data_IF_462551936240
#
_entry.id   IF_462551936240
#
_cell.length_a   1.000
_cell.length_b   1.000
_cell.length_c   1.000
_cell.angle_alpha   90.00
_cell.angle_beta   90.00
_cell.angle_gamma   90.00
#
_symmetry.space_group_name_H-M   'P 1'
#
loop_
_entity.id
_entity.type
_entity.pdbx_description
1 polymer ?
#
# COMPACT_ATOMS: atom_id res chain seq x y z
N UNK A 1 7.75 -26.97 -27.25
CA UNK A 1 8.67 -26.20 -27.30
C UNK A 1 8.25 -25.06 -26.44
N UNK A 2 8.20 -24.75 -25.53
CA UNK A 2 8.27 -23.04 -24.79
C UNK A 2 9.43 -22.34 -24.91
N UNK A 3 8.65 -20.94 -25.87
CA UNK A 3 9.59 -20.28 -25.91
C UNK A 3 10.62 -19.56 -25.17
N UNK A 4 11.89 -18.99 -25.33
CA UNK A 4 12.55 -18.59 -24.49
C UNK A 4 12.21 -17.09 -24.67
N UNK A 5 11.84 -16.60 -23.72
CA UNK A 5 11.52 -15.33 -23.04
C UNK A 5 12.97 -14.69 -22.69
N UNK A 6 13.54 -13.36 -23.59
CA UNK A 6 14.80 -12.80 -23.84
C UNK A 6 15.48 -12.48 -22.11
N UNK A 7 16.15 -12.82 -21.95
CA UNK A 7 16.83 -11.87 -20.86
C UNK A 7 17.59 -10.60 -21.34
N UNK A 8 17.13 -9.68 -20.75
CA UNK A 8 17.47 -8.36 -20.57
C UNK A 8 18.83 -8.28 -19.90
N UNK A 9 19.62 -7.21 -20.55
CA UNK A 9 21.01 -7.23 -19.74
C UNK A 9 21.11 -6.67 -18.66
N UNK A 10 21.52 -7.20 -17.68
CA UNK A 10 21.83 -6.85 -16.46
C UNK A 10 22.89 -5.81 -16.35
N UNK A 11 21.52 -4.78 -16.34
CA UNK A 11 23.07 -3.22 -15.38
C UNK A 11 23.35 -3.91 -14.25
N UNK A 12 24.00 -3.16 -13.82
CA UNK A 12 24.52 -3.30 -11.88
C UNK A 12 23.85 -2.83 -11.26
N UNK A 13 22.48 -3.56 -10.52
CA UNK A 13 21.78 -3.47 -9.52
C UNK A 13 22.33 -4.55 -8.50
N UNK A 14 23.31 -3.90 -7.51
CA UNK A 14 23.59 -4.87 -6.35
C UNK A 14 22.49 -4.97 -5.69
N UNK A 15 21.80 -6.11 -5.61
CA UNK A 15 21.14 -6.84 -4.81
C UNK A 15 19.76 -7.13 -4.25
N UNK A 16 18.80 -7.01 -5.27
CA UNK A 16 17.88 -7.30 -5.51
C UNK A 16 17.42 -8.33 -6.10
N UNK A 17 17.13 -9.32 -5.51
CA UNK A 17 16.66 -10.97 -6.15
C UNK A 17 15.03 -11.39 -6.43
N UNK A 18 14.88 -11.50 -7.14
CA UNK A 18 13.24 -11.66 -8.05
C UNK A 18 12.69 -10.38 -8.00
N UNK A 19 10.91 -10.50 -7.88
CA UNK A 19 10.54 -9.71 -8.14
C UNK A 19 10.02 -9.35 -9.82
N UNK A 20 9.09 -9.31 -10.21
CA UNK A 20 8.68 -8.98 -11.24
C UNK A 20 9.13 -7.83 -11.77
N UNK A 21 10.08 -8.36 -13.62
CA UNK A 21 10.61 -7.21 -14.02
C UNK A 21 10.04 -5.78 -14.49
N UNK A 22 8.22 -5.59 -14.45
CA UNK A 22 7.42 -4.56 -14.24
C UNK A 22 7.20 -3.87 -12.94
N UNK A 23 7.76 -4.58 -11.76
CA UNK A 23 7.40 -3.51 -10.88
C UNK A 23 8.75 -3.25 -10.37
N UNK A 24 10.14 -2.78 -11.08
CA UNK A 24 11.40 -1.89 -11.13
C UNK A 24 10.84 -0.23 -11.36
N UNK A 25 11.19 0.20 -9.74
CA UNK A 25 11.31 1.30 -9.39
C UNK A 25 11.79 2.05 -10.34
N UNK A 26 11.42 3.15 -10.56
CA UNK A 26 11.90 4.69 -11.48
C UNK A 26 12.89 5.25 -10.87
N UNK A 27 13.38 5.30 -9.29
CA UNK A 27 14.18 5.72 -8.75
C UNK A 27 15.61 5.02 -9.02
N UNK A 28 16.78 5.62 -9.71
CA UNK A 28 17.69 4.91 -9.82
C UNK A 28 18.89 5.70 -9.11
N UNK A 29 18.31 6.10 -7.44
CA UNK A 29 19.25 6.88 -6.92
C UNK A 29 18.45 7.40 -5.70
N UNK A 30 19.05 7.02 -4.32
CA UNK A 30 18.32 7.28 -3.25
C UNK A 30 17.80 8.91 -3.39
N UNK A 31 16.59 8.99 -3.13
CA UNK A 31 16.11 9.96 -2.84
C UNK A 31 16.39 11.00 -1.94
N UNK A 32 16.24 12.00 -1.40
CA UNK A 32 17.19 13.29 -0.28
C UNK A 32 15.98 14.04 -0.10
N UNK A 33 15.78 13.72 1.19
CA UNK A 33 14.62 14.55 1.72
C UNK A 33 15.04 16.22 2.06
N UNK A 34 14.34 16.72 1.49
CA UNK A 34 14.52 18.59 1.69
C UNK A 34 14.45 19.39 3.19
N UNK A 35 13.61 18.29 3.90
CA UNK A 35 13.10 18.77 5.38
C UNK A 35 12.28 20.02 5.10
N UNK A 36 11.18 20.05 4.07
CA UNK A 36 10.15 20.80 3.73
C UNK A 36 8.91 20.66 4.59
N UNK A 37 8.55 19.45 4.89
CA UNK A 37 7.63 18.89 5.48
C UNK A 37 8.37 19.74 7.21
N UNK A 38 9.27 19.56 7.69
CA UNK A 38 9.82 19.89 8.87
C UNK A 38 9.09 20.90 9.66
N UNK A 39 8.46 21.50 8.56
CA UNK A 39 7.99 23.43 9.49
C UNK A 39 6.24 22.95 9.16
N UNK A 40 5.87 21.67 9.52
CA UNK A 40 4.31 21.35 10.56
C UNK A 40 4.54 20.33 11.58
N UNK A 41 3.84 20.93 12.40
CA UNK A 41 4.01 20.19 13.41
C UNK A 41 3.20 18.53 13.79
N UNK A 42 5.06 18.05 13.98
CA UNK A 42 4.93 16.25 13.99
C UNK A 42 5.57 15.49 15.15
N UNK A 43 5.38 14.64 15.46
CA UNK A 43 5.79 14.05 16.58
C UNK A 43 5.99 12.38 15.69
N UNK A 44 7.15 11.55 16.03
CA UNK A 44 7.32 9.92 15.65
C UNK A 44 6.52 9.10 16.96
N UNK A 45 5.34 8.31 16.13
CA UNK A 45 4.88 7.60 17.29
C UNK A 45 5.48 6.62 17.82
N UNK A 46 6.65 6.27 17.10
CA UNK A 46 7.16 4.97 17.72
C UNK A 46 9.11 5.35 17.14
N UNK A 47 9.92 4.51 17.50
CA UNK A 47 11.30 4.95 17.34
C UNK A 47 11.68 4.50 15.42
N UNK A 48 10.88 3.33 15.52
CA UNK A 48 11.30 2.83 14.22
C UNK A 48 9.82 3.29 13.11
N UNK A 49 9.02 3.41 13.46
CA UNK A 49 7.72 3.38 13.03
C UNK A 49 6.59 4.46 13.00
N UNK A 50 5.95 4.72 11.94
CA UNK A 50 5.21 6.01 12.51
C UNK A 50 5.63 7.37 12.58
N UNK A 51 5.09 7.91 11.54
CA UNK A 51 5.01 9.66 11.80
C UNK A 51 3.28 10.21 12.12
N UNK A 52 3.00 11.48 12.91
CA UNK A 52 1.99 12.14 13.30
C UNK A 52 2.42 13.26 12.74
N UNK A 53 1.28 13.99 11.93
CA UNK A 53 1.19 15.56 11.64
C UNK A 53 -0.16 16.02 12.26
N UNK A 54 -0.04 17.04 12.57
CA UNK A 54 -1.32 17.95 14.01
C UNK A 54 -1.42 19.23 13.19
N UNK A 55 -2.15 19.68 12.68
CA UNK A 55 -2.79 21.10 12.53
C UNK A 55 -2.36 21.65 10.77
N UNK A 56 -2.28 20.26 10.26
CA UNK A 56 -1.88 20.49 8.74
C UNK A 56 -3.31 19.61 8.15
N UNK A 57 -3.68 20.52 6.79
CA UNK A 57 -4.69 19.89 6.21
C UNK A 57 -3.93 19.41 4.39
N UNK A 58 -3.46 17.91 3.99
CA UNK A 58 -3.40 17.86 3.13
C UNK A 58 -3.56 17.89 1.87
N UNK A 59 -5.11 18.79 1.81
CA UNK A 59 -5.81 19.13 1.06
C UNK A 59 -5.07 20.38 0.55
N UNK A 60 -3.85 21.14 0.93
CA UNK A 60 -3.12 22.49 0.43
C UNK A 60 -1.91 22.19 0.01
N UNK A 61 -1.36 20.38 0.16
CA UNK A 61 -0.12 20.11 -0.58
C UNK A 61 -1.07 19.86 -2.08
N UNK A 62 -1.95 19.86 -2.57
CA UNK A 62 -2.50 19.40 -4.04
C UNK A 62 -1.95 20.99 -4.52
N UNK A 63 -1.81 21.98 -4.42
CA UNK A 63 -1.22 23.19 -4.37
C UNK A 63 -0.57 23.33 -4.26
N UNK A 64 0.46 23.10 -3.55
CA UNK A 64 1.94 22.68 -3.27
C UNK A 64 2.81 22.74 -3.93
N UNK A 65 4.12 23.55 -4.20
CA UNK A 65 5.33 22.45 -4.69
C UNK A 65 5.72 21.42 -4.77
N UNK A 66 6.41 20.80 -6.13
CA UNK A 66 6.50 19.66 -6.00
C UNK A 66 7.55 18.56 -4.59
N UNK A 67 8.77 20.00 -4.09
CA UNK A 67 9.33 19.57 -3.30
C UNK A 67 8.98 18.65 -1.87
N UNK A 68 7.25 19.18 -2.02
CA UNK A 68 6.35 19.33 -0.36
C UNK A 68 6.24 17.38 -0.86
N UNK A 69 5.64 17.28 -2.16
CA UNK A 69 5.17 15.98 -2.01
C UNK A 69 6.32 14.66 -2.36
N UNK A 70 7.12 15.35 -2.68
CA UNK A 70 8.56 14.63 -3.00
C UNK A 70 9.08 13.85 -1.66
N UNK A 71 9.11 14.58 -0.61
CA UNK A 71 9.21 15.01 0.71
C UNK A 71 8.25 14.18 2.00
N UNK A 72 7.15 14.30 1.33
CA UNK A 72 5.99 13.05 1.48
C UNK A 72 6.01 11.50 1.12
N UNK A 73 6.37 11.88 -0.36
CA UNK A 73 6.46 9.71 -0.25
C UNK A 73 7.82 9.20 0.47
N UNK A 74 8.89 10.88 0.78
CA UNK A 74 10.07 9.82 1.29
C UNK A 74 9.74 9.89 2.75
N UNK A 75 8.80 10.97 3.04
CA UNK A 75 8.63 10.59 5.25
C UNK A 75 7.62 9.64 5.03
N UNK A 76 7.00 8.98 4.14
CA UNK A 76 6.02 7.81 4.34
C UNK A 76 6.81 6.25 4.10
N UNK A 77 7.44 6.71 3.33
CA UNK A 77 8.80 5.52 2.62
C UNK A 77 9.68 5.18 4.09
N UNK A 78 10.32 5.80 4.73
CA UNK A 78 11.01 5.77 6.01
C UNK A 78 10.72 5.69 7.34
N UNK A 79 9.50 6.09 7.33
CA UNK A 79 8.71 6.32 8.54
C UNK A 79 8.03 4.79 8.21
N UNK A 80 7.21 4.35 7.31
CA UNK A 80 6.34 3.07 6.94
C UNK A 80 4.89 3.64 6.60
N UNK A 81 4.56 5.07 7.76
CA UNK A 81 3.08 5.10 7.74
C UNK A 81 3.17 6.38 8.36
N UNK A 82 2.49 7.23 7.76
CA UNK A 82 2.04 8.61 8.09
C UNK A 82 0.82 8.93 8.69
N UNK A 83 0.11 9.38 9.41
CA UNK A 83 -0.90 10.17 10.11
C UNK A 83 -0.89 11.43 10.00
N UNK A 84 -1.96 11.60 9.21
CA UNK A 84 -2.49 12.98 9.34
C UNK A 84 -4.10 13.39 10.43
N UNK A 85 -3.75 13.83 11.16
CA UNK A 85 -4.56 13.93 12.28
C UNK A 85 -5.97 15.44 11.22
N UNK A 86 -7.37 14.86 11.58
CA UNK A 86 -8.48 15.59 11.54
C UNK A 86 -8.30 16.19 10.16
N UNK A 87 -8.65 15.64 8.93
CA UNK A 87 -8.44 16.09 7.28
C UNK A 87 -9.88 15.93 7.01
N UNK A 88 -9.94 17.18 6.51
CA UNK A 88 -11.47 17.62 5.20
C UNK A 88 -10.80 17.10 3.87
N UNK A 89 -10.55 16.14 3.42
CA UNK A 89 -10.47 15.90 2.23
C UNK A 89 -11.37 14.82 1.51
N UNK A 90 -11.80 15.17 0.40
CA UNK A 90 -12.64 14.40 -0.55
C UNK A 90 -12.18 13.35 -1.31
N UNK A 91 -12.78 12.57 -1.50
CA UNK A 91 -12.27 10.83 -2.11
C UNK A 91 -11.36 11.37 -3.43
N UNK A 92 -11.93 12.10 -4.40
CA UNK A 92 -11.49 12.56 -5.49
C UNK A 92 -10.03 13.15 -5.37
N UNK A 93 -9.85 14.40 -4.16
CA UNK A 93 -8.27 14.67 -3.84
C UNK A 93 -7.90 13.51 -2.98
N UNK A 94 -8.29 12.60 -2.49
CA UNK A 94 -7.23 11.69 -2.15
C UNK A 94 -6.83 11.03 -3.41
N UNK A 95 -7.63 10.72 -4.32
CA UNK A 95 -6.82 9.85 -5.26
C UNK A 95 -5.95 10.89 -5.79
N UNK A 96 -5.86 12.18 -6.51
CA UNK A 96 -4.91 12.80 -6.48
C UNK A 96 -3.75 13.14 -5.96
N UNK A 97 -3.50 12.96 -4.83
CA UNK A 97 -2.61 13.67 -3.98
C UNK A 97 -2.02 11.45 -3.85
N UNK A 98 -2.59 10.31 -3.81
CA UNK A 98 -2.22 9.30 -4.01
C UNK A 98 -1.16 8.95 -4.71
N UNK A 99 -1.92 9.53 -6.28
CA UNK A 99 -1.38 9.70 -7.43
C UNK A 99 0.20 10.54 -7.83
N UNK A 100 0.13 11.56 -7.26
CA UNK A 100 1.32 12.20 -7.07
C UNK A 100 2.11 11.92 -5.85
N UNK A 101 1.93 11.41 -4.82
CA UNK A 101 2.90 10.69 -3.85
C UNK A 101 3.50 9.02 -4.65
N UNK A 102 2.53 8.90 -5.59
CA UNK A 102 2.88 7.22 -6.06
C UNK A 102 4.31 7.39 -7.37
N UNK A 103 4.17 8.73 -8.12
CA UNK A 103 4.53 9.62 -8.78
C UNK A 103 6.35 9.61 -8.29
N UNK A 104 6.12 10.77 -6.88
CA UNK A 104 7.32 11.25 -6.53
C UNK A 104 8.11 10.07 -5.88
N UNK A 105 7.41 9.49 -5.07
CA UNK A 105 8.24 7.99 -4.72
C UNK A 105 8.67 7.13 -5.78
N UNK A 106 8.50 7.37 -7.51
CA UNK A 106 9.16 6.91 -8.16
C UNK A 106 8.66 5.07 -8.24
N UNK A 107 7.44 5.16 -8.19
CA UNK A 107 6.77 3.52 -8.52
C UNK A 107 7.12 3.30 -9.65
N UNK A 108 6.90 1.89 -10.26
CA UNK A 108 6.63 1.24 -11.60
C UNK A 108 5.82 2.70 -12.24
N UNK A 109 6.11 2.24 -13.85
CA UNK A 109 5.10 3.36 -14.98
C UNK A 109 4.07 2.95 -15.02
N UNK A 110 3.62 1.51 -14.64
CA UNK A 110 2.54 0.70 -14.58
C UNK A 110 1.54 0.78 -13.41
N UNK A 111 1.77 1.53 -12.03
CA UNK A 111 1.54 1.53 -11.10
C UNK A 111 0.30 2.81 -11.37
N UNK A 112 -0.52 2.35 -11.02
CA UNK A 112 -1.78 3.61 -10.58
C UNK A 112 -2.39 3.13 -9.58
N UNK A 113 -4.01 3.64 -9.86
CA UNK A 113 -5.13 3.40 -8.63
C UNK A 113 -5.31 2.30 -8.98
N UNK A 114 -4.96 1.19 -7.79
CA UNK A 114 -6.05 -0.31 -7.81
C UNK A 114 -7.30 -0.26 -7.74
N UNK A 115 -7.84 -0.81 -8.35
CA UNK A 115 -9.42 -1.24 -8.52
C UNK A 115 -9.27 -2.83 -7.32
N UNK A 116 -9.97 -2.49 -6.74
CA UNK A 116 -9.76 -3.80 -5.31
C UNK A 116 -11.02 -5.01 -6.11
N UNK A 117 -10.46 -6.02 -6.07
CA UNK A 117 -11.46 -7.20 -7.24
C UNK A 117 -13.01 -7.69 -6.67
N UNK A 118 -13.00 -6.76 -5.42
CA UNK A 118 -14.45 -7.06 -4.95
C UNK A 118 -14.89 -5.58 -4.80
N UNK A 119 -14.75 -4.73 -5.42
CA UNK A 119 -15.38 -3.23 -5.77
C UNK A 119 -16.54 -3.48 -6.57
N UNK A 120 -17.55 -2.81 -5.98
CA UNK A 120 -18.68 -2.94 -6.39
C UNK A 120 -18.87 -1.75 -7.94
N UNK A 121 -19.27 -2.65 -9.57
CA UNK A 121 -20.14 -1.74 -10.72
C UNK A 121 -20.12 -0.74 -10.53
N UNK A 122 -18.81 0.66 -11.08
CA UNK A 122 -19.65 2.18 -11.04
C UNK A 122 -20.13 2.75 -9.99
N UNK A 123 -19.30 2.88 -8.76
CA UNK A 123 -19.33 3.33 -7.50
C UNK A 123 -19.60 4.96 -7.76
N UNK A 124 -20.43 5.32 -6.65
CA UNK A 124 -20.40 6.74 -7.09
C UNK A 124 -19.19 7.92 -6.83
N UNK A 125 -18.00 6.84 -5.84
CA UNK A 125 -16.58 7.37 -5.15
C UNK A 125 -16.09 6.98 -6.20
N UNK A 126 -16.00 6.30 -7.48
CA UNK A 126 -15.08 5.74 -8.10
C UNK A 126 -14.57 4.27 -7.89
N UNK A 127 -14.85 3.82 -9.16
CA UNK A 127 -14.21 2.35 -8.81
C UNK A 127 -12.55 1.88 -7.99
N UNK A 128 -11.86 2.80 -8.44
CA UNK A 128 -10.06 2.64 -7.37
C UNK A 128 -11.10 2.74 -5.98
N UNK A 129 -11.79 2.98 -5.95
CA UNK A 129 -12.12 3.64 -4.16
C UNK A 129 -12.77 1.98 -3.40
N UNK A 130 -12.17 1.46 -2.15
CA UNK A 130 -12.30 0.51 -1.98
C UNK A 130 -13.22 0.93 -0.13
N UNK A 131 -14.25 0.67 -0.19
CA UNK A 131 -15.41 1.11 1.42
C UNK A 131 -15.80 0.02 1.85
N UNK A 132 -14.14 0.18 3.36
CA UNK A 132 -14.58 -0.69 4.43
C UNK A 132 -15.46 -0.36 5.51
N UNK A 133 -16.30 -1.08 5.29
CA UNK A 133 -18.01 -1.28 6.37
C UNK A 133 -17.92 -1.56 7.31
N UNK A 134 -18.12 -2.02 8.68
CA UNK A 134 -18.78 -2.99 9.58
C UNK A 134 -19.90 -3.22 9.37
N UNK A 135 -20.69 -2.41 9.01
CA UNK A 135 -22.12 -2.49 9.33
C UNK A 135 -22.46 -3.02 7.53
N UNK A 136 -21.79 -3.00 6.65
CA UNK A 136 -21.77 -3.46 5.70
C UNK A 136 -21.79 -5.21 5.69
N UNK A 137 -20.62 -5.59 6.45
CA UNK A 137 -20.20 -6.80 6.92
C UNK A 137 -21.37 -7.27 7.52
N UNK A 138 -21.68 -6.87 8.84
CA UNK A 138 -23.10 -7.41 9.24
C UNK A 138 -24.26 -7.61 8.29
N UNK A 139 -24.52 -7.01 7.32
CA UNK A 139 -25.36 -7.31 6.26
C UNK A 139 -25.34 -8.48 5.19
N UNK A 140 -23.98 -9.31 5.40
CA UNK A 140 -23.37 -10.42 4.54
C UNK A 140 -22.28 -9.47 3.04
N UNK A 141 -21.98 -8.23 3.02
CA UNK A 141 -21.43 -7.91 2.11
C UNK A 141 -20.05 -7.05 2.83
N UNK A 142 -19.25 -7.13 1.85
CA UNK A 142 -17.55 -7.08 2.02
C UNK A 142 -16.73 -8.33 2.23
N UNK A 143 -15.57 -8.35 2.37
CA UNK A 143 -14.70 -9.37 2.83
C UNK A 143 -15.04 -9.96 4.46
N UNK A 144 -15.74 -11.40 4.43
CA UNK A 144 -15.87 -12.19 5.23
C UNK A 144 -15.03 -12.96 6.20
N UNK A 145 -14.26 -13.41 5.48
CA UNK A 145 -12.85 -14.53 6.03
C UNK A 145 -12.47 -13.64 7.25
N UNK A 146 -12.09 -13.38 7.44
CA UNK A 146 -11.07 -12.87 8.38
C UNK A 146 -11.91 -12.93 9.82
N UNK A 147 -12.93 -13.25 9.71
CA UNK A 147 -14.12 -13.84 10.53
C UNK A 147 -14.00 -15.28 11.36
N UNK A 148 -13.38 -16.11 10.07
CA UNK A 148 -13.31 -17.19 10.04
C UNK A 148 -11.80 -18.23 10.38
N UNK A 149 -11.14 -17.71 10.48
CA UNK A 149 -9.94 -18.40 10.81
C UNK A 149 -9.48 -18.71 12.15
N UNK A 150 -9.57 -20.25 12.59
CA UNK A 150 -9.27 -20.97 13.77
C UNK A 150 -7.77 -21.17 14.09
N UNK A 151 -6.82 -20.66 13.24
CA UNK A 151 -5.69 -20.55 13.52
C UNK A 151 -5.12 -20.06 14.52
N UNK A 152 -3.87 -20.69 15.65
CA UNK A 152 -4.09 -20.03 16.96
C UNK A 152 -2.51 -19.49 16.89
N UNK A 153 -2.11 -19.01 15.25
CA UNK A 153 -0.80 -18.12 15.07
C UNK A 153 -1.33 -16.77 15.35
N UNK A 154 -0.03 -16.21 15.84
CA UNK A 154 0.18 -14.67 16.43
C UNK A 154 0.16 -13.74 15.14
N UNK A 155 0.29 -14.41 13.77
CA UNK A 155 0.80 -13.84 12.36
C UNK A 155 -0.41 -13.51 12.16
N UNK A 156 -1.67 -14.18 11.92
CA UNK A 156 -2.74 -14.64 11.69
C UNK A 156 -3.61 -13.07 11.39
N UNK A 157 -3.65 -12.36 10.14
CA UNK A 157 -4.72 -11.35 9.88
C UNK A 157 -3.39 -10.30 9.43
N UNK A 158 -2.17 -10.31 9.80
CA UNK A 158 -1.31 -9.58 9.31
C UNK A 158 -0.60 -9.66 7.98
N UNK A 159 -0.67 -8.77 7.14
CA UNK A 159 -0.92 -8.52 5.70
C UNK A 159 -0.25 -7.24 5.16
N UNK A 160 0.39 -7.38 4.13
CA UNK A 160 0.47 -6.28 2.63
C UNK A 160 -0.30 -6.49 1.90
N UNK A 161 -0.88 -5.17 1.70
CA UNK A 161 -2.03 -4.92 0.45
C UNK A 161 -1.64 -6.04 -0.91
N UNK A 162 -2.15 -6.54 -1.70
CA UNK A 162 -2.11 -6.78 -2.94
C UNK A 162 -1.06 -7.43 -3.26
N UNK A 163 -0.06 -8.24 -2.65
CA UNK A 163 1.32 -8.53 -2.99
C UNK A 163 1.14 -9.79 -3.97
N UNK A 164 -0.10 -10.53 -4.50
CA UNK A 164 0.18 -11.23 -5.54
C UNK A 164 -0.53 -10.67 -7.02
N UNK A 165 -0.08 -9.23 -7.30
CA UNK A 165 -0.33 -9.11 -8.24
C UNK A 165 1.33 -8.35 -8.88
N UNK A 166 1.28 -8.67 -10.28
CA UNK A 166 2.78 -8.44 -10.82
C UNK A 166 3.50 -7.02 -10.28
N UNK A 167 2.87 -5.93 -10.31
CA UNK A 167 2.86 -4.87 -9.60
C UNK A 167 2.17 -4.16 -8.84
N UNK A 168 2.81 -4.60 -7.35
CA UNK A 168 1.98 -4.33 -6.26
C UNK A 168 1.38 -3.00 -5.73
N UNK A 169 1.13 -2.28 -4.74
CA UNK A 169 1.06 -1.28 -3.95
C UNK A 169 1.94 -0.87 -3.47
N UNK A 170 2.36 0.22 -4.07
CA UNK A 170 3.84 0.80 -3.26
C UNK A 170 3.07 1.52 -2.07
N UNK A 171 2.20 2.83 -2.35
CA UNK A 171 1.38 3.06 -1.31
C UNK A 171 -0.14 3.05 -1.10
N UNK A 172 -0.89 2.96 -0.04
CA UNK A 172 -2.10 2.97 0.37
C UNK A 172 -2.45 4.47 1.05
N UNK A 173 -3.77 4.69 0.95
CA UNK A 173 -4.15 6.03 1.43
C UNK A 173 -5.45 5.62 2.13
N UNK A 174 -6.00 5.69 3.39
CA UNK A 174 -6.96 4.95 4.27
C UNK A 174 -7.77 6.53 4.88
N UNK A 175 -8.49 6.77 4.76
CA UNK A 175 -9.42 8.10 5.25
C UNK A 175 -10.76 7.35 6.24
N UNK A 176 -10.53 7.63 7.65
CA UNK A 176 -11.06 6.84 8.71
C UNK A 176 -12.23 8.12 8.66
N UNK A 177 -13.71 8.05 7.89
CA UNK A 177 -14.79 8.56 8.06
C UNK A 177 -15.49 8.52 9.78
N UNK A 178 -16.22 6.77 9.75
CA UNK A 178 -16.62 6.81 10.85
C UNK A 178 -15.87 5.97 12.05
N UNK A 179 -15.83 6.18 13.34
CA UNK A 179 -15.15 5.32 14.14
C UNK A 179 -16.02 4.79 15.21
N UNK A 180 -16.26 4.08 15.76
CA UNK A 180 -16.98 2.92 16.91
C UNK A 180 -16.04 4.15 18.48
N UNK A 181 -17.32 3.69 19.58
CA UNK A 181 -16.93 4.87 20.22
C UNK A 181 -15.50 4.16 21.02
N UNK A 182 -15.33 2.76 20.70
CA UNK A 182 -14.25 2.32 21.64
C UNK A 182 -14.03 0.99 20.41
N UNK A 183 -12.27 0.98 20.21
CA UNK A 183 -11.57 -0.15 19.43
C UNK A 183 -11.71 0.73 17.70
N UNK A 184 -11.44 -0.64 17.09
CA UNK A 184 -10.95 -0.05 15.42
C UNK A 184 -9.41 0.44 14.99
N UNK A 185 -8.76 -0.03 15.70
CA UNK A 185 -6.97 0.03 15.88
C UNK A 185 -6.59 -0.49 14.66
N UNK A 186 -5.15 0.00 13.57
CA UNK A 186 -5.43 -0.35 12.53
C UNK A 186 -3.93 -0.80 13.52
N UNK A 187 -3.46 -1.52 13.43
CA UNK A 187 -1.85 -2.06 13.70
C UNK A 187 -0.99 -2.40 12.63
N UNK A 188 0.59 -1.69 13.11
CA UNK A 188 1.26 -1.63 11.81
C UNK A 188 2.84 -2.26 12.14
N UNK A 189 3.36 -3.07 11.25
CA UNK A 189 4.12 -3.50 11.36
C UNK A 189 5.84 -2.74 10.57
N UNK A 190 6.74 -2.91 10.95
CA UNK A 190 7.58 -2.26 10.11
C UNK A 190 8.85 -3.41 9.19
N UNK A 191 8.80 -4.15 7.95
CA UNK A 191 9.24 -4.81 7.60
C UNK A 191 10.98 -4.71 7.63
N UNK A 192 11.14 -3.21 7.58
CA UNK A 192 12.67 -3.32 7.49
C UNK A 192 13.35 -3.55 8.91
N UNK A 193 12.54 -3.08 9.76
CA UNK A 193 13.27 -3.57 11.69
C UNK A 193 13.14 -5.23 11.92
N UNK A 194 11.93 -5.49 10.96
CA UNK A 194 11.66 -7.11 11.26
C UNK A 194 13.34 -7.73 10.46
N UNK A 195 13.70 -7.15 9.31
CA UNK A 195 14.72 -7.69 8.73
C UNK A 195 15.64 -7.31 9.68
N UNK A 196 16.20 -6.39 10.00
CA UNK A 196 17.06 -5.88 11.00
C UNK A 196 17.17 -6.47 11.94
N UNK A 197 16.21 -6.90 12.62
CA UNK A 197 16.51 -8.15 14.06
C UNK A 197 16.80 -9.48 13.93
N UNK A 198 16.69 -9.82 11.76
CA UNK A 198 17.29 -10.99 12.14
C UNK A 198 18.61 -11.75 12.39
N UNK A 199 18.85 -12.49 13.26
CA UNK A 199 20.27 -12.73 12.94
C UNK A 199 20.91 -12.87 11.12
N UNK A 200 22.44 -12.50 11.47
CA UNK A 200 23.05 -12.60 9.98
C UNK A 200 22.77 -14.00 9.41
N UNK A 201 22.92 -15.03 10.03
CA UNK A 201 22.43 -16.23 9.24
C UNK A 201 21.12 -16.76 8.40
N UNK A 202 20.31 -16.42 9.35
CA UNK A 202 18.69 -16.10 8.82
C UNK A 202 18.81 -15.22 7.98
N UNK A 203 19.26 -14.01 7.85
CA UNK A 203 18.79 -12.61 6.97
C UNK A 203 19.88 -13.83 5.16
N UNK A 204 21.08 -13.95 5.49
CA UNK A 204 21.60 -14.62 4.27
C UNK A 204 20.92 -15.83 3.68
N UNK A 205 20.02 -16.74 4.68
CA UNK A 205 19.31 -17.82 4.40
C UNK A 205 17.79 -17.31 3.31
N UNK A 206 17.17 -15.98 4.09
CA UNK A 206 16.18 -15.32 3.59
C UNK A 206 16.80 -14.89 2.12
N UNK A 207 17.42 -13.96 2.25
CA UNK A 207 17.78 -13.36 0.47
C UNK A 207 18.30 -14.09 -0.59
N UNK A 208 18.47 -15.82 -0.29
CA UNK A 208 18.38 -16.42 -1.00
C UNK A 208 16.85 -17.15 -1.77
N UNK A 209 15.91 -16.60 -1.04
CA UNK A 209 14.86 -17.36 -1.34
C UNK A 209 13.73 -16.41 -2.18
N UNK A 210 12.52 -17.27 -2.62
CA UNK A 210 11.04 -16.55 -3.20
C UNK A 210 10.11 -16.98 -2.05
N UNK A 211 9.34 -16.07 -2.47
CA UNK A 211 7.99 -16.68 -2.02
C UNK A 211 6.52 -16.45 -2.90
N UNK A 212 5.68 -17.11 -2.90
CA UNK A 212 4.57 -16.98 -4.17
C UNK A 212 3.51 -16.94 -3.62
N UNK A 213 2.87 -15.30 -3.85
CA UNK A 213 1.60 -14.65 -3.08
C UNK A 213 0.53 -15.09 -4.13
N UNK A 214 -0.75 -15.75 -3.27
CA UNK A 214 -1.96 -15.78 -4.03
C UNK A 214 -3.02 -15.66 -3.32
N UNK A 215 -4.29 -14.83 -4.08
CA UNK A 215 -5.42 -14.75 -3.60
C UNK A 215 -6.77 -15.25 -4.19
N UNK A 216 -6.19 -16.39 -4.33
CA UNK A 216 -7.60 -17.55 -4.94
C UNK A 216 -8.71 -17.19 -4.30
N UNK A 217 -8.55 -16.94 -2.77
CA UNK A 217 -9.54 -16.50 -2.26
C UNK A 217 -10.77 -15.14 -2.62
N UNK A 218 -10.03 -14.47 -3.03
CA UNK A 218 -10.80 -13.15 -4.02
C UNK A 218 -12.06 -14.09 -4.72
N UNK A 219 -11.62 -15.00 -5.70
CA UNK A 219 -12.36 -15.82 -6.73
C UNK A 219 -13.97 -16.58 -5.86
N UNK A 220 -13.15 -17.08 -4.30
CA UNK A 220 -14.16 -17.83 -3.79
C UNK A 220 -15.26 -16.63 -3.32
N UNK A 221 -14.95 -15.59 -2.90
CA UNK A 221 -15.48 -14.57 -2.39
C UNK A 221 -16.05 -13.59 -3.14
N UNK A 222 -16.03 -13.52 -4.96
CA UNK A 222 -17.09 -12.99 -5.71
C UNK A 222 -17.76 -14.19 -6.47
N UNK A 223 -17.65 -15.18 -6.21
CA UNK A 223 -18.76 -16.62 -6.11
C UNK A 223 -19.93 -16.08 -5.26
N UNK A 224 -18.84 -16.39 -3.49
CA UNK A 224 -20.13 -15.92 -2.33
C UNK A 224 -21.37 -14.96 -2.80
N UNK A 225 -20.47 -13.69 -3.12
CA UNK A 225 -21.26 -12.46 -3.42
C UNK A 225 -21.78 -12.18 -4.79
N UNK A 226 -21.86 -13.29 -5.57
CA UNK A 226 -22.61 -13.28 -6.93
C UNK A 226 -22.24 -11.85 -7.52
N UNK A 227 -20.73 -11.95 -7.36
CA UNK A 227 -20.55 -10.86 -8.19
C UNK A 227 -19.24 -10.80 -8.97
N UNK A 228 -19.02 -10.81 -10.29
CA UNK A 228 -17.97 -11.13 -11.00
C UNK A 228 -16.41 -10.03 -10.79
N UNK A 229 -15.57 -11.28 -10.76
CA UNK A 229 -14.52 -10.06 -10.39
C UNK A 229 -13.84 -8.90 -10.93
N UNK A 230 -13.17 -7.92 -10.33
CA UNK A 230 -13.10 -7.43 -11.53
C UNK A 230 -11.25 -7.29 -12.09
N UNK A 231 -11.67 -7.08 -13.21
CA UNK A 231 -10.03 -7.34 -14.21
C UNK A 231 -9.00 -6.03 -13.82
N UNK A 232 -8.07 -6.25 -13.46
CA UNK A 232 -7.43 -5.50 -12.78
C UNK A 232 -6.36 -4.73 -13.91
N UNK A 233 -6.65 -5.26 -14.88
CA UNK A 233 -6.54 -4.03 -16.44
C UNK A 233 -7.14 -2.91 -16.64
N UNK A 234 -8.22 -2.85 -16.09
CA UNK A 234 -9.07 -1.67 -16.62
C UNK A 234 -8.48 -0.81 -15.85
N UNK A 235 -8.22 -0.52 -14.58
CA UNK A 235 -7.46 0.32 -13.81
C UNK A 235 -6.09 1.20 -13.89
N UNK A 236 -5.38 0.83 -14.90
CA UNK A 236 -3.95 1.14 -15.16
C UNK A 236 -4.20 2.00 -16.08
N UNK A 237 -4.58 2.88 -16.00
CA UNK A 237 -4.75 4.39 -17.18
C UNK A 237 -5.04 5.48 -16.86
#
# INVERSE_FOLDING_TARGET
>A
MPSQEAIAPAGNTAAIRGGNYKAQTRCQKPLVNSGSLDKFNHADLTPVIGREFTGVQVVDFLGADQQLIDDLAITISERGVVVFRAQDITPQQMKELALRITEAGGAPELSGLHIHPLTEAGSELGDQISVISSEKQKKGGGLTHQLSDVSRFASAGWHSDITFEPVSSDYAMLKIHTLPASGGDTLWASGYEIYDRLSPAMQIFLEGLTATHDARFFLDEAERLGNPLRDASVGRR
#
